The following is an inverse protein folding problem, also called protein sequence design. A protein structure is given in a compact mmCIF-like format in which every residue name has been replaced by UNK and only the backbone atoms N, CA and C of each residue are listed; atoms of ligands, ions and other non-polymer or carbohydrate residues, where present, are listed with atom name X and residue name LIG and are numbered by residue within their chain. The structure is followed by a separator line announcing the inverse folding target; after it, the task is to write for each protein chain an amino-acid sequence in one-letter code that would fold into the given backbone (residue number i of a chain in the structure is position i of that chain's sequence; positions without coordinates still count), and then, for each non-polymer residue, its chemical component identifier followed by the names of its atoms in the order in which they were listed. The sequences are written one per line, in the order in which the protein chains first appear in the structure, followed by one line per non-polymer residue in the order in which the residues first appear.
data_IF_637666525832
#
_entry.id   IF_637666525832
#
_cell.length_a   1.000
_cell.length_b   1.000
_cell.length_c   1.000
_cell.angle_alpha   90.00
_cell.angle_beta   90.00
_cell.angle_gamma   90.00
#
_symmetry.space_group_name_H-M   'P 1'
#
loop_
_entity.id
_entity.type
_entity.pdbx_description
1 polymer ?
#
# COMPACT_ATOMS: atom_id res chain seq x y z
N UNK A 1 1.36 7.55 11.44
CA UNK A 1 1.01 8.64 10.79
C UNK A 1 -0.57 9.19 10.42
N UNK A 2 -1.57 10.43 10.78
CA UNK A 2 -2.92 10.02 10.39
C UNK A 2 -3.73 9.06 11.13
N UNK A 3 -3.72 9.11 12.37
CA UNK A 3 -4.54 8.08 13.64
C UNK A 3 -6.08 8.79 13.46
N UNK A 4 -6.94 7.71 13.58
CA UNK A 4 -8.59 8.41 13.65
C UNK A 4 -8.83 9.43 14.29
N UNK A 5 -8.36 9.60 15.32
CA UNK A 5 -8.80 10.76 15.82
C UNK A 5 -8.10 11.90 16.16
N UNK A 6 -8.26 12.95 16.53
CA UNK A 6 -8.05 14.56 16.53
C UNK A 6 -6.51 14.82 17.11
N UNK A 7 -6.48 13.84 18.45
CA UNK A 7 -5.00 13.86 18.95
C UNK A 7 -4.32 12.67 18.17
N UNK A 8 -4.79 12.15 17.53
CA UNK A 8 -3.71 11.23 17.16
C UNK A 8 -3.62 11.51 15.48
N UNK A 9 -3.57 12.69 15.32
CA UNK A 9 -3.01 13.82 13.80
C UNK A 9 -4.30 13.76 12.91
N UNK A 10 -5.82 13.42 13.64
CA UNK A 10 -6.82 13.16 12.26
C UNK A 10 -6.66 14.22 11.03
N UNK A 11 -6.32 15.60 11.42
CA UNK A 11 -6.53 16.91 10.68
C UNK A 11 -5.47 16.11 9.38
N UNK A 12 -4.31 16.31 10.11
CA UNK A 12 -3.34 15.66 8.77
C UNK A 12 -3.68 14.48 8.10
N UNK A 13 -3.98 13.31 8.81
CA UNK A 13 -4.98 11.57 8.31
C UNK A 13 -5.66 12.43 6.82
N UNK A 14 -6.75 13.26 7.28
CA UNK A 14 -7.94 13.97 6.17
C UNK A 14 -7.42 14.98 5.06
N UNK A 15 -6.08 15.93 5.16
CA UNK A 15 -5.88 16.09 4.56
C UNK A 15 -4.78 15.37 3.50
N UNK A 16 -4.03 14.56 3.95
CA UNK A 16 -3.73 13.62 3.04
C UNK A 16 -4.74 12.79 2.21
N UNK A 17 -6.03 12.16 2.84
CA UNK A 17 -6.59 11.63 2.43
C UNK A 17 -7.78 12.24 0.81
N UNK A 18 -7.60 13.37 1.48
CA UNK A 18 -8.44 14.36 0.13
C UNK A 18 -7.63 14.64 -0.55
N UNK A 19 -6.17 14.97 -0.65
CA UNK A 19 -5.32 14.84 -1.69
C UNK A 19 -5.32 13.37 -2.41
N UNK A 20 -5.39 12.41 -1.78
CA UNK A 20 -5.31 11.21 -2.53
C UNK A 20 -6.83 11.10 -3.34
N UNK A 21 -7.91 11.22 -2.65
CA UNK A 21 -9.60 11.60 -3.32
C UNK A 21 -9.33 12.22 -4.44
N UNK A 22 -8.57 13.42 -4.80
CA UNK A 22 -8.73 14.65 -5.82
C UNK A 22 -7.56 13.99 -7.29
N UNK A 23 -6.24 13.78 -6.74
CA UNK A 23 -5.74 12.68 -7.65
C UNK A 23 -6.59 11.63 -8.63
N UNK A 24 -6.98 10.66 -7.74
CA UNK A 24 -7.41 9.65 -7.76
C UNK A 24 -8.66 9.39 -8.15
N UNK A 25 -9.87 10.36 -8.06
CA UNK A 25 -10.58 10.41 -8.91
C UNK A 25 -11.10 11.64 -9.62
N UNK A 26 -10.94 12.66 -8.39
CA UNK A 26 -11.29 14.28 -9.24
C UNK A 26 -10.70 14.52 -10.54
N UNK A 27 -9.28 14.17 -10.60
CA UNK A 27 -8.61 14.34 -12.00
C UNK A 27 -8.85 13.57 -13.18
N UNK A 28 -9.22 12.41 -12.80
CA UNK A 28 -9.38 11.58 -14.41
C UNK A 28 -10.58 11.38 -14.08
N UNK A 29 -11.64 11.87 -13.54
CA UNK A 29 -13.78 11.90 -13.33
C UNK A 29 -13.86 10.70 -13.36
N UNK A 30 -13.00 9.76 -12.68
CA UNK A 30 -13.36 8.60 -11.33
C UNK A 30 -14.70 8.64 -10.45
N UNK A 31 -15.41 8.62 -9.69
CA UNK A 31 -16.36 8.22 -8.95
C UNK A 31 -15.65 8.49 -7.39
N UNK A 32 -16.23 9.48 -6.69
CA UNK A 32 -15.44 9.57 -5.45
C UNK A 32 -16.67 9.59 -4.17
N UNK A 33 -15.75 9.72 -2.70
CA UNK A 33 -16.35 9.56 -1.78
C UNK A 33 -17.13 8.26 -1.58
N UNK A 34 -18.65 8.78 -1.19
CA UNK A 34 -19.84 7.67 -1.36
C UNK A 34 -20.29 7.15 -2.31
N UNK A 35 -19.78 7.38 -3.58
CA UNK A 35 -20.35 6.85 -4.79
C UNK A 35 -19.26 6.10 -5.48
N UNK A 36 -17.72 5.95 -4.88
CA UNK A 36 -17.18 4.84 -5.51
C UNK A 36 -17.63 3.63 -5.94
N UNK A 37 -18.49 2.82 -4.89
CA UNK A 37 -19.61 1.49 -5.21
C UNK A 37 -21.08 1.87 -5.71
N UNK A 38 -21.16 2.16 -6.62
CA UNK A 38 -22.63 2.50 -7.00
C UNK A 38 -23.39 1.30 -6.88
N UNK A 39 -24.58 1.20 -6.79
CA UNK A 39 -25.75 0.23 -6.70
C UNK A 39 -27.34 0.67 -7.08
N UNK A 40 -28.29 -0.11 -7.76
CA UNK A 40 -28.77 0.15 -8.50
C UNK A 40 -30.28 0.61 -7.14
N UNK A 41 -31.65 0.73 -7.28
CA UNK A 41 -32.69 0.88 -6.90
C UNK A 41 -32.63 -0.14 -5.80
N UNK A 42 -32.99 -1.34 -6.73
CA UNK A 42 -33.19 -2.54 -6.14
C UNK A 42 -31.88 -3.19 -4.94
N UNK A 43 -30.70 -2.30 -4.80
CA UNK A 43 -29.21 -2.45 -4.13
C UNK A 43 -29.04 -3.35 -4.94
N UNK A 44 -28.56 -3.82 -5.84
CA UNK A 44 -27.70 -4.86 -6.83
C UNK A 44 -26.33 -3.94 -6.99
N UNK A 45 -25.10 -4.07 -6.96
CA UNK A 45 -23.72 -3.08 -6.93
C UNK A 45 -23.73 -3.23 -8.45
N UNK A 46 -23.12 -1.97 -9.06
CA UNK A 46 -22.48 -1.86 -10.49
C UNK A 46 -21.01 -2.24 -10.15
N UNK A 47 -20.38 -1.95 -11.24
CA UNK A 47 -19.15 -1.84 -11.19
C UNK A 47 -18.06 -0.62 -9.95
N UNK A 48 -17.31 -1.13 -9.71
CA UNK A 48 -16.48 -0.40 -8.84
C UNK A 48 -16.48 1.06 -9.89
N UNK A 49 -16.56 2.08 -9.18
CA UNK A 49 -16.10 3.75 -10.09
C UNK A 49 -14.37 3.51 -9.87
N UNK A 50 -13.83 3.10 -9.30
CA UNK A 50 -12.64 3.91 -8.51
C UNK A 50 -11.57 3.94 -10.06
N UNK A 51 -10.54 5.12 -9.27
CA UNK A 51 -9.65 5.67 -9.98
C UNK A 51 -8.40 5.54 -9.47
N UNK A 52 -7.75 5.67 -10.21
CA UNK A 52 -6.28 5.54 -9.84
C UNK A 52 -5.47 6.61 -10.09
N UNK A 53 -4.04 7.09 -9.75
CA UNK A 53 -3.39 7.82 -9.85
C UNK A 53 -1.80 7.21 -9.62
N UNK A 54 -1.04 7.45 -11.05
CA UNK A 54 0.15 7.70 -10.94
C UNK A 54 1.23 8.26 -11.17
N UNK A 55 2.14 8.76 -10.69
CA UNK A 55 3.26 9.49 -10.60
C UNK A 55 4.86 9.45 -10.55
N UNK A 56 5.41 9.92 -11.62
CA UNK A 56 6.84 9.39 -11.67
C UNK A 56 7.63 11.01 -11.48
N UNK A 57 8.81 10.87 -11.39
CA UNK A 57 9.27 12.28 -10.86
C UNK A 57 10.54 11.99 -11.82
N UNK A 58 11.34 12.28 -12.85
CA UNK A 58 12.72 12.21 -13.23
C UNK A 58 13.90 12.92 -12.59
N UNK A 59 14.64 12.14 -11.90
CA UNK A 59 15.31 12.45 -10.69
C UNK A 59 16.94 13.42 -11.35
N UNK A 60 17.46 12.74 -12.13
CA UNK A 60 17.93 14.10 -13.36
C UNK A 60 17.94 14.68 -13.82
N UNK A 61 16.31 15.57 -13.62
CA UNK A 61 16.12 16.61 -14.29
C UNK A 61 16.01 17.90 -13.14
N UNK A 62 16.43 17.05 -11.52
CA UNK A 62 16.93 18.15 -10.48
C UNK A 62 17.73 17.90 -10.27
N UNK A 63 19.09 16.89 -10.17
CA UNK A 63 20.20 17.05 -9.74
C UNK A 63 21.26 15.39 -10.64
N UNK A 64 22.35 15.36 -10.55
CA UNK A 64 22.59 14.42 -10.97
C UNK A 64 22.60 12.92 -10.18
N UNK A 65 21.81 11.70 -11.05
CA UNK A 65 21.49 10.89 -10.52
C UNK A 65 22.48 10.26 -9.30
N UNK A 66 24.20 9.85 -10.04
CA UNK A 66 24.66 9.44 -9.01
C UNK A 66 24.92 10.23 -7.47
N UNK A 67 25.17 11.19 -7.65
CA UNK A 67 24.72 12.18 -6.06
C UNK A 67 23.53 12.21 -5.24
N UNK A 68 22.42 11.70 -6.28
CA UNK A 68 21.32 11.55 -5.29
C UNK A 68 21.04 10.22 -4.29
N UNK A 69 21.97 9.08 -5.51
CA UNK A 69 21.91 7.93 -4.63
C UNK A 69 22.64 7.41 -3.38
N UNK A 70 23.63 8.42 -4.01
CA UNK A 70 24.62 8.69 -2.60
C UNK A 70 24.21 8.79 -1.21
N UNK A 71 23.21 10.36 -1.80
CA UNK A 71 22.93 11.08 -0.16
C UNK A 71 21.53 10.42 0.29
N UNK A 72 20.75 9.47 -0.20
CA UNK A 72 20.15 8.77 0.07
C UNK A 72 20.42 7.76 0.79
N UNK A 73 21.66 6.90 0.01
CA UNK A 73 22.22 6.01 0.62
C UNK A 73 23.06 6.37 2.60
N UNK A 74 23.05 7.67 2.36
CA UNK A 74 23.74 7.99 3.86
C UNK A 74 22.58 8.89 4.59
N UNK A 75 21.52 9.14 4.09
CA UNK A 75 20.12 9.48 4.75
C UNK A 75 19.86 8.13 5.22
N UNK A 76 19.56 7.12 4.88
CA UNK A 76 18.87 5.90 5.05
C UNK A 76 20.17 5.55 6.24
N UNK A 77 21.33 5.76 5.96
CA UNK A 77 22.27 4.81 7.15
C UNK A 77 22.25 6.31 8.62
N UNK A 78 22.16 7.44 8.22
CA UNK A 78 22.15 8.13 9.29
C UNK A 78 20.75 7.72 10.24
N UNK A 79 19.59 7.90 9.58
CA UNK A 79 18.02 7.43 10.40
C UNK A 79 18.08 5.79 10.98
N UNK A 80 18.85 5.04 10.09
CA UNK A 80 19.08 3.64 10.94
C UNK A 80 19.53 3.62 12.23
N UNK A 81 21.08 4.54 12.32
CA UNK A 81 22.33 4.69 13.35
C UNK A 81 21.54 5.98 14.36
N UNK A 82 20.52 6.66 14.40
CA UNK A 82 19.69 7.41 15.36
C UNK A 82 19.70 6.89 16.41
N UNK A 83 19.78 7.11 18.02
CA UNK A 83 19.23 7.21 18.74
C UNK A 83 17.50 6.38 18.88
N UNK A 84 17.64 5.11 19.24
CA UNK A 84 16.94 4.14 19.45
C UNK A 84 15.69 4.85 20.71
N UNK A 85 14.18 4.38 20.87
CA UNK A 85 13.45 5.06 21.32
C UNK A 85 13.65 3.54 22.41
N UNK A 86 13.64 3.79 23.72
CA UNK A 86 13.29 2.27 25.11
C UNK A 86 12.65 1.59 24.45
N UNK A 87 13.56 0.74 24.62
CA UNK A 87 12.91 -0.97 24.25
C UNK A 87 12.61 -1.24 22.96
N UNK A 88 13.43 -0.25 21.28
CA UNK A 88 13.22 -0.81 20.40
C UNK A 88 14.71 -1.11 19.93
N UNK A 89 14.71 -2.04 19.56
CA UNK A 89 16.03 -2.54 19.29
C UNK A 89 16.50 -2.36 17.75
N UNK A 90 16.00 -1.84 17.15
CA UNK A 90 16.30 -1.62 15.70
C UNK A 90 15.27 -0.39 14.98
N UNK A 91 15.94 0.57 14.12
CA UNK A 91 15.27 1.43 13.34
C UNK A 91 14.61 1.15 12.14
N UNK A 92 13.74 1.06 11.46
CA UNK A 92 13.64 0.92 10.01
C UNK A 92 13.22 1.58 9.00
N UNK A 93 13.66 1.35 7.86
CA UNK A 93 13.05 2.01 7.09
C UNK A 93 11.57 1.94 6.31
N UNK A 94 11.17 2.50 5.51
CA UNK A 94 9.84 2.13 4.83
C UNK A 94 10.07 1.30 3.65
N UNK A 95 9.03 0.26 3.67
CA UNK A 95 9.18 -0.95 2.79
C UNK A 95 10.59 -1.80 2.79
N UNK A 96 11.23 -1.49 4.32
CA UNK A 96 12.43 -2.96 5.24
C UNK A 96 11.53 -3.64 5.44
N UNK A 97 10.75 -3.64 6.52
CA UNK A 97 10.04 -5.11 6.61
C UNK A 97 9.20 -5.71 5.87
N UNK A 98 9.11 -5.12 5.04
CA UNK A 98 7.81 -5.91 3.62
C UNK A 98 9.19 -6.71 2.80
N UNK A 99 10.41 -5.96 2.54
CA UNK A 99 11.43 -6.71 2.01
C UNK A 99 11.99 -7.88 2.79
N UNK A 100 12.33 -7.51 3.46
CA UNK A 100 13.00 -9.18 4.49
C UNK A 100 12.02 -10.36 4.50
N UNK A 101 10.63 -9.62 4.55
CA UNK A 101 9.27 -10.72 4.79
C UNK A 101 8.91 -11.16 3.23
N UNK A 102 9.63 -10.51 2.19
CA UNK A 102 8.91 -11.05 0.84
C UNK A 102 10.41 -12.01 0.28
N UNK A 103 12.00 -11.52 1.25
CA UNK A 103 13.02 -12.57 1.12
C UNK A 103 12.66 -14.10 1.45
N UNK A 104 11.87 -13.70 3.03
CA UNK A 104 11.51 -14.71 3.53
C UNK A 104 11.03 -16.07 3.06
N UNK A 105 9.80 -15.34 2.71
CA UNK A 105 8.57 -15.67 1.47
C UNK A 105 8.84 -16.47 1.00
N UNK A 106 9.64 -15.85 -0.20
CA UNK A 106 10.14 -16.38 -1.18
C UNK A 106 10.88 -17.72 -1.30
N UNK A 107 11.61 -17.73 -0.35
CA UNK A 107 12.54 -19.42 0.40
C UNK A 107 11.07 -20.29 0.98
N UNK A 108 10.48 -19.75 1.82
CA UNK A 108 9.67 -20.76 2.31
C UNK A 108 8.36 -21.10 2.11
N UNK A 109 7.70 -20.40 1.22
CA UNK A 109 6.44 -20.12 0.66
C UNK A 109 5.51 -19.46 1.36
N UNK A 110 4.24 -18.93 0.74
CA UNK A 110 3.35 -18.17 1.86
C UNK A 110 2.64 -19.26 2.55
N UNK A 111 2.54 -18.78 4.03
CA UNK A 111 1.77 -19.55 4.54
C UNK A 111 0.28 -18.77 4.43
N UNK A 112 -0.73 -20.16 3.81
CA UNK A 112 -1.98 -19.65 3.91
C UNK A 112 -2.63 -20.14 4.90
N UNK A 113 -4.08 -19.01 5.41
CA UNK A 113 -4.95 -19.16 6.19
C UNK A 113 -6.01 -20.86 5.86
N UNK A 114 -6.37 -21.69 6.72
CA UNK A 114 -6.96 -22.52 5.98
C UNK A 114 -8.68 -22.25 5.63
N UNK A 115 -8.99 -21.05 5.67
CA UNK A 115 -10.46 -21.23 5.20
C UNK A 115 -9.57 -20.21 3.86
N UNK A 116 -8.64 -19.85 3.23
CA UNK A 116 -7.49 -19.40 1.65
C UNK A 116 -7.74 -20.68 1.60
N UNK A 117 -7.08 -21.96 1.71
CA UNK A 117 -6.93 -22.56 1.10
C UNK A 117 -8.31 -23.93 1.08
N UNK A 118 -9.34 -23.75 1.33
CA UNK A 118 -10.91 -24.44 1.24
C UNK A 118 -11.16 -23.53 0.08
N UNK A 119 -11.56 -21.44 0.56
CA UNK A 119 -12.02 -21.15 -0.58
C UNK A 119 -11.35 -21.37 -2.29
N UNK A 120 -9.58 -21.22 -2.27
CA UNK A 120 -9.24 -21.89 -3.32
C UNK A 120 -9.65 -23.03 -4.27
N UNK A 121 -9.34 -24.36 -3.58
CA UNK A 121 -9.95 -25.42 -3.67
C UNK A 121 -12.00 -25.37 -4.22
N UNK A 122 -12.23 -24.51 -3.41
CA UNK A 122 -13.71 -24.86 -3.85
C UNK A 122 -13.88 -24.14 -5.25
N UNK A 123 -13.01 -22.99 -5.56
CA UNK A 123 -12.85 -22.29 -6.63
C UNK A 123 -12.25 -23.29 -7.71
N UNK A 124 -11.32 -23.78 -7.66
CA UNK A 124 -10.41 -24.78 -8.74
C UNK A 124 -11.83 -25.52 -9.01
N UNK A 125 -12.48 -26.78 -8.08
CA UNK A 125 -13.65 -27.58 -8.54
C UNK A 125 -14.74 -27.00 -9.17
N UNK A 126 -14.88 -25.92 -8.39
CA UNK A 126 -16.35 -25.08 -9.56
C UNK A 126 -15.61 -25.11 -10.91
N UNK A 127 -14.44 -24.34 -11.26
CA UNK A 127 -14.13 -24.52 -12.82
C UNK A 127 -13.28 -25.59 -13.37
N UNK A 128 -13.53 -26.93 -12.87
CA UNK A 128 -13.02 -27.91 -13.38
C UNK A 128 -11.33 -28.08 -13.46
N UNK A 129 -10.77 -27.00 -12.24
CA UNK A 129 -9.33 -27.09 -12.55
C UNK A 129 -8.17 -28.16 -11.49
N UNK A 130 -7.03 -28.41 -11.20
CA UNK A 130 -6.22 -29.28 -10.37
C UNK A 130 -6.64 -28.19 -9.16
N UNK A 131 -6.95 -29.33 -7.91
CA UNK A 131 -6.66 -28.41 -6.33
C UNK A 131 -5.02 -27.87 -6.01
N UNK A 132 -5.19 -26.68 -6.26
CA UNK A 132 -3.86 -26.37 -5.35
C UNK A 132 -3.92 -26.84 -3.79
N UNK A 133 -2.05 -27.28 -4.12
CA UNK A 133 -2.12 -27.73 -2.13
C UNK A 133 -2.79 -28.37 -1.45
#
# INVERSE_FOLDING_TARGET
MGGALEESGGHKGYGLALAVEIFSALLSGALYANRVYPKTENGKPFPSGIGHFFGAMRIDAFRPKEEFKRDMDDLIHRLKNAPKAEGANRIYIHGEKEFEEAERLAKLGVPLNNKVVEELRAIAKQLGMDKPF
#
